data_IF_786798398994
#
_entry.id   IF_786798398994
#
_cell.length_a   1.000
_cell.length_b   1.000
_cell.length_c   1.000
_cell.angle_alpha   90.00
_cell.angle_beta   90.00
_cell.angle_gamma   90.00
#
_symmetry.space_group_name_H-M   'P 1'
#
loop_
_entity.id
_entity.type
_entity.pdbx_description
1 polymer ?
#
# COMPACT_ATOMS: atom_id res chain seq x y z
N UNK A 1 21.98 -2.05 -17.65
CA UNK A 1 21.02 -2.75 -16.81
C UNK A 1 20.35 -1.40 -15.73
N UNK A 2 19.17 -1.80 -15.78
CA UNK A 2 18.57 -0.17 -14.37
C UNK A 2 18.95 -0.88 -12.94
N UNK A 3 19.39 0.12 -12.66
CA UNK A 3 19.43 0.26 -11.36
C UNK A 3 19.14 -0.88 -10.34
N UNK A 4 19.29 -1.83 -9.49
CA UNK A 4 19.06 -2.31 -8.55
C UNK A 4 17.54 -1.63 -7.88
N UNK A 5 16.39 -2.75 -7.31
CA UNK A 5 15.33 -1.47 -6.17
C UNK A 5 15.84 -1.33 -5.04
N UNK A 6 14.94 -0.39 -4.77
CA UNK A 6 15.43 -0.07 -3.03
C UNK A 6 13.98 -0.43 -2.24
N UNK A 7 14.49 -1.02 -0.75
CA UNK A 7 13.01 -1.43 -0.39
C UNK A 7 13.36 -0.75 1.09
N UNK A 8 12.44 -0.05 1.76
CA UNK A 8 12.38 0.21 3.07
C UNK A 8 11.28 -0.51 3.62
N UNK A 9 11.47 -1.43 4.78
CA UNK A 9 10.78 -2.64 5.40
C UNK A 9 10.22 -1.69 6.60
N UNK A 10 8.93 -1.47 7.07
CA UNK A 10 8.87 -1.18 8.40
C UNK A 10 8.55 -2.66 9.40
N UNK A 11 10.04 -3.12 9.96
CA UNK A 11 9.99 -4.57 10.49
C UNK A 11 9.06 -4.73 11.74
N UNK A 12 8.41 -4.03 12.26
CA UNK A 12 7.68 -4.28 13.23
C UNK A 12 8.10 -4.01 14.62
N UNK A 13 7.46 -5.04 15.65
CA UNK A 13 8.16 -5.68 17.14
C UNK A 13 8.62 -6.97 16.41
N UNK A 14 10.10 -7.58 17.31
CA UNK A 14 10.55 -8.69 17.52
C UNK A 14 9.84 -9.72 16.72
N UNK A 15 8.47 -9.92 18.10
CA UNK A 15 7.48 -10.97 17.14
C UNK A 15 6.76 -10.96 15.94
N UNK A 16 6.44 -10.09 15.23
CA UNK A 16 6.29 -10.21 14.17
C UNK A 16 7.16 -10.63 12.96
N UNK A 17 8.35 -10.30 13.02
CA UNK A 17 9.78 -10.82 12.41
C UNK A 17 9.61 -12.33 12.47
N UNK A 18 9.32 -12.94 13.60
CA UNK A 18 8.79 -14.59 13.75
C UNK A 18 7.60 -15.41 13.50
N UNK A 19 6.65 -14.14 13.08
CA UNK A 19 5.10 -14.42 12.41
C UNK A 19 5.06 -14.25 11.17
N UNK A 20 4.36 -15.33 10.44
CA UNK A 20 3.63 -15.44 9.16
C UNK A 20 2.94 -14.28 9.15
N UNK A 21 3.42 -13.56 7.98
CA UNK A 21 2.13 -12.13 7.71
C UNK A 21 2.22 -11.71 6.07
N UNK A 22 1.32 -10.69 5.33
CA UNK A 22 1.96 -10.62 4.19
C UNK A 22 2.98 -9.94 4.09
N UNK A 23 3.43 -8.96 5.07
CA UNK A 23 4.81 -8.49 4.94
C UNK A 23 5.93 -9.76 4.48
N UNK A 24 6.02 -10.21 5.30
CA UNK A 24 6.41 -12.12 5.26
C UNK A 24 7.00 -12.57 4.08
N UNK A 25 5.42 -12.63 3.39
CA UNK A 25 5.36 -13.05 1.97
C UNK A 25 5.89 -12.11 0.68
N UNK A 26 5.42 -10.91 1.07
CA UNK A 26 6.09 -9.45 0.09
C UNK A 26 7.40 -9.58 0.46
N UNK A 27 8.29 -9.57 1.29
CA UNK A 27 9.84 -9.55 1.12
C UNK A 27 10.07 -10.92 0.95
N UNK A 28 9.72 -12.14 1.04
CA UNK A 28 10.14 -13.47 0.44
C UNK A 28 10.24 -13.51 -0.99
N UNK A 29 9.10 -12.31 -1.63
CA UNK A 29 9.09 -12.25 -3.13
C UNK A 29 9.92 -11.67 -3.92
N UNK A 30 9.66 -9.98 -2.87
CA UNK A 30 11.42 -9.43 -3.30
C UNK A 30 12.87 -10.21 -3.37
N UNK A 31 12.67 -11.13 -2.87
CA UNK A 31 14.22 -11.41 -2.80
C UNK A 31 13.99 -12.53 -3.55
N UNK A 32 13.04 -13.16 -3.94
CA UNK A 32 12.74 -14.27 -5.00
C UNK A 32 12.82 -13.63 -6.26
N UNK A 33 12.32 -12.50 -6.77
CA UNK A 33 12.74 -11.60 -7.67
C UNK A 33 14.17 -10.74 -7.73
N UNK A 34 14.70 -10.60 -6.54
CA UNK A 34 15.91 -10.03 -6.61
C UNK A 34 16.55 -11.15 -7.12
N UNK A 35 16.66 -12.54 -6.34
CA UNK A 35 17.83 -13.47 -6.95
C UNK A 35 17.97 -13.94 -8.60
N UNK A 36 16.62 -13.88 -9.12
CA UNK A 36 16.10 -13.88 -10.38
C UNK A 36 16.96 -13.19 -11.01
N UNK A 37 16.76 -11.74 -10.82
CA UNK A 37 17.84 -10.37 -11.44
C UNK A 37 18.91 -10.36 -11.18
N UNK A 38 20.01 -11.54 -10.34
CA UNK A 38 21.15 -11.83 -10.23
C UNK A 38 21.75 -10.54 -9.41
N UNK A 39 21.87 -10.16 -8.20
CA UNK A 39 21.55 -9.22 -7.39
C UNK A 39 23.20 -10.04 -6.61
N UNK A 40 24.17 -9.08 -6.63
CA UNK A 40 25.17 -9.26 -6.16
C UNK A 40 25.57 -9.45 -4.93
N UNK A 41 24.50 -8.84 -4.21
CA UNK A 41 25.14 -8.87 -2.60
C UNK A 41 23.53 -7.40 -2.19
N UNK A 42 23.31 -7.39 -0.62
CA UNK A 42 22.77 -6.45 -0.16
C UNK A 42 23.68 -5.24 0.83
N UNK A 43 22.97 -4.25 1.07
CA UNK A 43 23.62 -3.09 1.70
C UNK A 43 22.33 -2.44 2.66
N UNK A 44 22.19 -3.15 3.89
CA UNK A 44 21.15 -2.24 4.42
C UNK A 44 21.97 -1.80 5.74
N UNK A 45 20.42 -0.82 6.34
CA UNK A 45 20.80 -0.01 7.38
C UNK A 45 19.19 -0.58 8.29
N UNK A 46 19.79 -1.00 9.32
CA UNK A 46 18.71 -0.91 10.82
C UNK A 46 18.26 0.09 11.43
N UNK A 47 16.86 -0.26 12.60
CA UNK A 47 16.77 0.88 13.20
C UNK A 47 17.62 0.27 14.81
N UNK A 48 17.73 -0.73 14.99
CA UNK A 48 18.60 -0.97 16.35
C UNK A 48 20.09 -1.17 16.07
N UNK A 49 20.98 -0.35 15.21
CA UNK A 49 22.42 0.01 15.56
C UNK A 49 22.84 1.29 15.09
N UNK A 50 22.80 2.27 16.11
CA UNK A 50 23.72 3.36 16.24
C UNK A 50 25.05 3.63 16.43
N UNK A 51 25.63 4.25 15.78
CA UNK A 51 27.12 5.10 16.44
C UNK A 51 27.38 6.51 16.69
N UNK A 52 28.19 6.20 17.89
CA UNK A 52 28.20 7.94 18.97
C UNK A 52 29.06 8.81 18.04
N UNK A 53 28.73 10.08 18.03
CA UNK A 53 29.50 11.08 17.56
C UNK A 53 28.63 12.01 17.10
N UNK A 54 29.01 13.22 16.07
CA UNK A 54 28.02 14.29 15.33
C UNK A 54 28.01 13.74 13.56
N UNK A 55 28.94 13.43 13.88
CA UNK A 55 29.18 13.00 12.05
C UNK A 55 29.78 11.38 11.51
N UNK A 56 29.35 10.63 12.66
CA UNK A 56 30.15 8.78 12.60
C UNK A 56 29.38 8.20 12.53
N UNK A 57 29.60 6.81 10.84
CA UNK A 57 28.94 5.92 10.79
C UNK A 57 30.10 4.99 10.94
N UNK A 58 29.42 3.75 11.14
CA UNK A 58 30.02 2.32 11.04
C UNK A 58 29.76 1.46 10.53
N UNK A 59 30.27 0.50 9.84
CA UNK A 59 29.96 -0.62 9.11
C UNK A 59 30.73 -1.82 9.06
N UNK A 60 29.79 -2.60 9.44
CA UNK A 60 29.78 -4.08 10.10
C UNK A 60 30.95 -4.67 8.90
N UNK A 61 32.42 -5.33 9.85
CA UNK A 61 33.21 -5.67 9.31
C UNK A 61 33.91 -6.51 10.24
N UNK A 62 33.06 -7.28 10.99
CA UNK A 62 33.04 -8.86 11.64
C UNK A 62 32.87 -9.72 10.84
N UNK A 63 34.38 -10.72 10.44
CA UNK A 63 34.27 -11.80 9.14
C UNK A 63 33.20 -13.22 9.88
N UNK A 64 32.71 -12.80 11.17
CA UNK A 64 31.84 -14.01 11.51
C UNK A 64 31.14 -13.83 12.61
N UNK A 65 30.43 -12.85 12.39
CA UNK A 65 29.46 -12.00 13.67
C UNK A 65 28.28 -13.52 14.26
N UNK A 66 27.74 -13.42 15.08
CA UNK A 66 27.18 -14.14 15.89
C UNK A 66 25.45 -12.92 15.43
N UNK A 67 24.84 -13.89 16.24
CA UNK A 67 23.00 -13.22 16.24
C UNK A 67 22.83 -12.54 17.19
N UNK A 68 22.33 -11.17 17.60
CA UNK A 68 21.88 -10.96 19.05
C UNK A 68 20.59 -11.32 19.76
N UNK A 69 20.81 -12.23 20.46
CA UNK A 69 19.08 -12.77 20.92
C UNK A 69 17.61 -12.11 20.63
N UNK A 70 16.83 -13.07 20.46
CA UNK A 70 15.88 -11.84 20.21
C UNK A 70 14.33 -12.16 21.12
N UNK A 71 13.51 -11.20 21.59
CA UNK A 71 12.80 -11.01 22.58
C UNK A 71 11.51 -11.70 21.85
N UNK A 72 10.70 -12.83 22.24
CA UNK A 72 9.60 -13.60 21.72
C UNK A 72 9.43 -14.42 20.91
N UNK A 73 10.69 -14.46 19.30
CA UNK A 73 10.97 -15.19 18.78
C UNK A 73 11.54 -16.92 18.97
N UNK A 74 11.39 -17.73 19.07
CA UNK A 74 12.00 -19.06 19.19
C UNK A 74 13.20 -19.03 18.71
N UNK A 75 14.33 -19.33 19.11
CA UNK A 75 15.96 -19.92 18.36
C UNK A 75 16.00 -20.37 16.85
N UNK A 76 14.59 -21.39 16.96
CA UNK A 76 15.14 -22.36 15.57
C UNK A 76 14.66 -21.43 14.86
N UNK A 77 13.94 -20.53 14.73
CA UNK A 77 13.31 -19.59 13.34
C UNK A 77 14.77 -18.81 13.22
N UNK A 78 16.12 -18.91 13.54
CA UNK A 78 17.24 -17.90 13.11
C UNK A 78 18.41 -18.58 13.50
N UNK A 79 19.05 -19.20 14.53
CA UNK A 79 20.13 -19.73 14.74
C UNK A 79 20.82 -20.88 13.57
N UNK A 80 19.94 -21.53 12.91
CA UNK A 80 20.66 -22.67 12.08
C UNK A 80 20.99 -21.11 10.45
N UNK A 81 20.61 -20.19 10.44
CA UNK A 81 20.67 -19.79 9.02
C UNK A 81 21.94 -18.78 9.41
N UNK A 82 22.63 -19.34 8.10
CA UNK A 82 24.08 -19.04 7.99
C UNK A 82 24.37 -17.58 7.26
N UNK A 83 24.80 -16.20 8.22
CA UNK A 83 25.24 -15.09 7.88
C UNK A 83 26.54 -15.01 6.79
N UNK A 84 26.39 -14.03 5.81
CA UNK A 84 27.51 -14.05 4.67
C UNK A 84 28.03 -12.35 4.46
N UNK A 85 28.97 -11.68 5.94
CA UNK A 85 29.37 -10.91 5.73
C UNK A 85 30.24 -10.36 4.87
N UNK A 86 29.95 -9.18 3.63
CA UNK A 86 30.37 -8.63 2.75
C UNK A 86 31.16 -7.75 3.02
N UNK A 87 32.74 -8.24 3.74
CA UNK A 87 33.71 -7.35 3.80
C UNK A 87 34.25 -6.54 2.53
N UNK A 88 34.52 -6.65 1.73
CA UNK A 88 35.00 -6.26 0.00
C UNK A 88 34.32 -4.88 -0.18
N UNK A 89 32.64 -5.22 -0.25
CA UNK A 89 32.20 -4.15 -0.06
C UNK A 89 31.79 -3.27 0.83
N UNK A 90 31.75 -4.04 2.60
CA UNK A 90 32.23 -2.89 3.79
C UNK A 90 33.37 -1.81 3.63
N UNK A 91 34.74 -2.02 2.97
CA UNK A 91 35.88 -1.20 2.75
C UNK A 91 35.20 -0.27 1.61
N UNK A 92 34.39 -0.64 0.85
CA UNK A 92 34.40 -0.25 -0.05
C UNK A 92 33.36 1.52 -0.01
N UNK A 93 32.15 0.95 0.63
CA UNK A 93 31.43 1.74 1.71
C UNK A 93 32.13 2.79 2.34
N UNK A 94 32.68 2.50 3.21
CA UNK A 94 33.99 3.26 4.32
C UNK A 94 34.52 4.07 3.12
N UNK A 95 35.28 3.90 2.11
CA UNK A 95 36.23 4.22 1.39
C UNK A 95 34.90 5.80 1.04
N UNK A 96 34.03 5.15 0.53
CA UNK A 96 32.79 5.97 -0.54
C UNK A 96 32.54 7.14 0.34
N UNK A 97 32.07 6.88 1.45
CA UNK A 97 31.49 7.69 2.79
C UNK A 97 32.61 8.56 3.78
N UNK A 98 34.39 8.37 3.79
CA UNK A 98 34.56 8.93 4.12
C UNK A 98 35.04 10.15 3.12
N UNK A 99 35.25 9.77 1.68
CA UNK A 99 35.44 10.43 0.60
C UNK A 99 34.59 11.84 0.46
N UNK A 100 33.37 11.53 0.86
CA UNK A 100 31.67 12.38 1.23
C UNK A 100 32.04 13.29 2.21
N UNK A 101 33.03 12.33 3.09
CA UNK A 101 33.63 13.97 4.47
C UNK A 101 32.48 13.36 5.05
N UNK A 102 31.87 12.40 5.16
CA UNK A 102 31.51 11.14 6.59
C UNK A 102 31.99 10.57 7.21
N UNK A 103 32.69 10.83 8.65
CA UNK A 103 33.63 10.16 9.34
C UNK A 103 32.80 8.55 9.81
N UNK A 104 33.93 7.47 8.70
CA UNK A 104 32.96 6.11 9.14
C UNK A 104 34.03 5.21 9.57
N UNK A 105 34.01 4.46 9.71
CA UNK A 105 34.36 3.36 10.88
C UNK A 105 34.14 2.30 10.46
N UNK A 106 35.54 0.98 10.24
CA UNK A 106 35.20 -0.72 10.67
C UNK A 106 34.61 -0.45 12.25
N UNK A 107 33.49 -1.35 12.43
CA UNK A 107 33.19 -2.20 13.09
C UNK A 107 33.38 -3.73 13.37
N UNK A 108 34.50 -4.12 13.44
CA UNK A 108 34.91 -5.63 13.71
C UNK A 108 34.30 -6.37 14.67
N UNK A 109 33.33 -5.61 15.42
CA UNK A 109 33.05 -6.45 16.39
C UNK A 109 31.34 -6.32 16.60
N UNK A 110 30.93 -6.10 16.05
CA UNK A 110 29.73 -5.67 15.79
C UNK A 110 28.84 -7.52 15.40
N UNK A 111 27.89 -7.60 16.48
CA UNK A 111 27.08 -8.89 16.43
C UNK A 111 25.57 -8.34 15.66
N UNK A 112 25.33 -9.40 14.69
CA UNK A 112 23.95 -9.04 14.01
C UNK A 112 22.24 -8.86 14.25
N UNK A 113 21.89 -7.48 14.32
CA UNK A 113 20.42 -7.20 15.11
C UNK A 113 19.35 -8.00 14.61
N UNK A 114 18.32 -8.12 14.97
CA UNK A 114 16.64 -9.02 14.56
C UNK A 114 16.24 -7.79 13.15
N UNK A 115 16.48 -7.05 13.37
CA UNK A 115 16.25 -5.92 12.35
C UNK A 115 16.65 -5.94 11.14
N UNK A 116 17.90 -7.00 10.91
CA UNK A 116 18.76 -7.33 10.01
C UNK A 116 18.11 -8.49 9.54
N UNK A 117 18.83 -9.64 10.59
CA UNK A 117 18.92 -11.04 9.91
C UNK A 117 17.88 -11.48 10.25
N UNK A 118 16.44 -11.08 10.66
CA UNK A 118 15.15 -11.55 10.54
C UNK A 118 14.76 -10.93 9.25
N UNK A 119 15.07 -10.19 8.88
CA UNK A 119 14.47 -9.80 7.56
C UNK A 119 15.21 -10.31 6.10
N UNK A 120 16.46 -10.47 6.39
CA UNK A 120 16.70 -11.41 5.76
C UNK A 120 16.83 -12.94 5.52
N UNK A 121 16.23 -13.46 6.98
CA UNK A 121 15.55 -14.41 6.47
C UNK A 121 14.42 -15.01 5.99
N UNK A 122 13.38 -13.82 5.91
CA UNK A 122 12.16 -14.13 5.38
C UNK A 122 12.52 -13.69 3.68
N UNK A 123 13.31 -12.77 3.60
CA UNK A 123 13.58 -12.16 2.50
C UNK A 123 14.35 -13.52 1.52
N UNK A 124 15.20 -14.39 2.02
CA UNK A 124 16.10 -15.32 1.36
C UNK A 124 16.39 -16.37 2.19
N UNK A 125 15.31 -17.26 2.74
CA UNK A 125 15.33 -17.82 3.34
C UNK A 125 16.25 -19.50 3.16
N UNK A 126 16.69 -19.61 2.21
CA UNK A 126 17.50 -20.68 1.39
C UNK A 126 19.08 -20.09 1.44
N UNK A 127 19.37 -19.15 1.50
CA UNK A 127 20.65 -18.54 1.41
C UNK A 127 21.22 -17.04 1.68
N UNK A 128 21.72 -16.71 2.65
CA UNK A 128 21.97 -15.21 3.05
C UNK A 128 22.92 -15.00 1.85
N UNK A 129 22.66 -13.59 1.07
CA UNK A 129 23.71 -12.96 -0.11
C UNK A 129 24.73 -12.53 0.67
N UNK A 130 25.74 -11.88 0.08
CA UNK A 130 26.49 -11.40 0.77
C UNK A 130 26.35 -9.83 1.06
N UNK A 131 26.27 -9.50 2.49
CA UNK A 131 25.46 -8.30 3.26
C UNK A 131 26.44 -7.39 3.48
N UNK A 132 26.63 -6.06 3.80
CA UNK A 132 27.08 -4.99 4.36
C UNK A 132 25.85 -4.28 5.15
N UNK A 133 25.90 -4.16 6.37
CA UNK A 133 25.49 -3.03 7.27
C UNK A 133 26.00 -2.28 7.40
N UNK A 134 25.23 -1.06 7.83
CA UNK A 134 25.92 0.16 8.18
C UNK A 134 24.57 0.69 9.51
N UNK A 135 25.42 1.12 10.22
CA UNK A 135 25.31 1.71 11.05
C UNK A 135 24.42 3.24 10.54
N UNK A 136 23.02 2.94 11.42
CA UNK A 136 22.87 4.75 11.75
C UNK A 136 23.43 5.55 12.57
N UNK A 137 23.03 7.09 13.00
CA UNK A 137 23.90 7.74 13.76
C UNK A 137 23.12 8.14 14.88
N UNK A 138 23.52 8.12 16.08
CA UNK A 138 22.80 8.69 17.35
C UNK A 138 22.16 10.06 17.26
N UNK A 139 22.78 10.71 16.68
CA UNK A 139 21.80 12.61 17.03
C UNK A 139 20.50 12.10 15.63
N UNK A 140 20.08 11.17 14.96
CA UNK A 140 19.06 11.00 14.28
C UNK A 140 18.87 11.91 13.18
N UNK A 141 20.11 12.83 12.43
CA UNK A 141 19.82 14.05 11.85
C UNK A 141 19.33 13.15 10.23
N UNK A 142 18.56 13.91 9.52
CA UNK A 142 17.90 12.87 8.84
C UNK A 142 18.71 13.41 7.74
N UNK A 143 18.99 14.24 7.91
CA UNK A 143 20.48 14.53 6.29
C UNK A 143 21.52 14.14 6.12
N UNK A 144 21.91 13.57 7.40
CA UNK A 144 23.28 12.69 7.80
C UNK A 144 22.95 11.21 6.84
N UNK A 145 21.73 10.88 7.30
CA UNK A 145 21.19 9.53 6.93
C UNK A 145 21.06 8.80 5.63
N UNK A 146 20.18 10.80 5.14
CA UNK A 146 20.14 10.53 3.64
C UNK A 146 21.27 10.92 2.65
N UNK A 147 22.34 11.79 3.05
CA UNK A 147 23.94 11.73 2.46
C UNK A 147 24.05 10.45 2.98
N UNK A 148 24.58 9.68 3.43
CA UNK A 148 24.86 8.17 3.59
C UNK A 148 23.97 7.83 2.26
N UNK A 149 23.14 7.18 2.24
CA UNK A 149 21.96 6.41 0.95
C UNK A 149 22.46 7.17 -0.40
N UNK A 150 22.58 8.37 -0.43
CA UNK A 150 22.99 9.17 -1.58
C UNK A 150 24.56 8.79 -2.19
N UNK A 151 25.34 8.57 -1.33
CA UNK A 151 26.51 8.62 -1.57
C UNK A 151 26.79 6.86 -1.95
N UNK A 152 26.17 5.75 -1.19
CA UNK A 152 26.44 4.35 -1.51
C UNK A 152 25.44 3.98 -3.12
N UNK A 153 24.34 4.93 -3.37
CA UNK A 153 23.75 4.89 -4.46
C UNK A 153 24.21 4.54 -5.49
N UNK A 154 25.37 4.73 -6.33
CA UNK A 154 26.31 4.16 -7.46
C UNK A 154 26.46 2.63 -7.14
N UNK A 155 26.41 1.71 -6.11
CA UNK A 155 25.93 0.39 -5.78
C UNK A 155 24.99 -0.13 -6.56
N UNK A 156 23.93 0.56 -6.67
CA UNK A 156 22.71 0.24 -7.42
C UNK A 156 23.32 -0.29 -8.78
N UNK A 157 23.68 0.89 -9.21
CA UNK A 157 24.46 0.28 -10.60
C UNK A 157 25.19 -0.75 -11.15
N UNK A 158 25.74 -1.35 -9.56
CA UNK A 158 26.65 -2.24 -9.46
C UNK A 158 26.53 -3.55 -9.61
N UNK A 159 24.50 -3.53 -8.91
CA UNK A 159 24.00 -4.77 -8.96
C UNK A 159 23.91 -5.16 -7.04
N UNK A 160 24.19 -3.88 -6.35
CA UNK A 160 23.86 -4.16 -4.91
C UNK A 160 22.29 -3.92 -4.67
N UNK A 161 21.32 -4.59 -3.92
CA UNK A 161 20.49 -4.29 -3.45
C UNK A 161 20.69 -3.41 -2.29
N UNK A 162 19.82 -2.18 -1.96
CA UNK A 162 19.84 -1.68 -0.79
C UNK A 162 18.50 -1.47 -0.02
N UNK A 163 18.35 -1.83 1.33
CA UNK A 163 17.56 -2.39 2.00
C UNK A 163 17.06 -1.04 2.98
N UNK A 164 16.53 -0.11 4.04
CA UNK A 164 16.32 0.23 5.11
C UNK A 164 15.31 -0.55 5.82
N UNK A 165 15.52 -0.81 6.99
CA UNK A 165 14.72 -1.59 8.25
C UNK A 165 14.25 -0.76 9.16
N UNK A 166 13.22 -0.49 9.55
CA UNK A 166 12.69 0.27 10.94
C UNK A 166 10.92 0.86 10.92
N UNK A 167 10.69 1.63 11.03
CA UNK A 167 8.98 1.31 11.20
C UNK A 167 8.41 2.76 10.90
N UNK A 168 7.20 2.41 9.75
CA UNK A 168 6.49 3.63 9.41
C UNK A 168 5.87 4.74 10.76
N UNK A 169 5.22 3.96 11.61
CA UNK A 169 4.63 4.20 13.11
C UNK A 169 5.51 3.24 13.81
N UNK A 170 6.41 3.85 14.56
CA UNK A 170 6.90 2.73 15.93
C UNK A 170 6.81 4.12 16.97
N UNK A 171 6.15 4.22 17.86
CA UNK A 171 5.57 4.42 19.12
C UNK A 171 5.03 3.16 20.23
N UNK A 172 6.16 2.44 21.08
CA UNK A 172 6.01 1.69 21.69
C UNK A 172 4.89 2.02 22.77
N UNK A 173 5.13 2.94 23.35
CA UNK A 173 4.18 3.90 24.19
C UNK A 173 2.99 4.62 24.34
N UNK A 174 2.36 4.20 22.82
CA UNK A 174 1.18 4.32 22.20
C UNK A 174 0.16 3.11 21.60
N UNK A 175 1.12 2.01 21.71
CA UNK A 175 0.66 0.53 21.21
C UNK A 175 -0.32 0.10 22.00
N UNK A 176 -1.14 -0.51 21.70
CA UNK A 176 -2.03 -1.62 22.66
C UNK A 176 -1.53 -2.74 22.75
N UNK A 177 -0.46 -3.32 23.87
CA UNK A 177 -0.12 -4.51 24.25
C UNK A 177 -0.99 -5.77 25.41
N UNK A 178 -2.65 -5.26 25.35
CA UNK A 178 -2.81 -6.23 25.83
C UNK A 178 -3.52 -7.44 25.06
N UNK A 179 -3.70 -7.85 24.02
CA UNK A 179 -3.81 -8.92 23.41
C UNK A 179 -2.57 -9.84 23.42
N UNK A 180 -1.25 -8.89 23.33
CA UNK A 180 -0.16 -9.78 23.18
C UNK A 180 0.01 -10.56 24.43
N UNK A 181 0.24 -9.91 25.43
CA UNK A 181 0.47 -10.29 26.29
C UNK A 181 -0.51 -11.42 27.20
N UNK A 182 -1.63 -11.01 26.92
CA UNK A 182 -2.96 -12.11 27.33
C UNK A 182 -3.10 -13.15 26.51
N UNK A 183 -2.91 -13.74 25.07
CA UNK A 183 -2.82 -14.15 24.57
C UNK A 183 -2.02 -14.81 23.33
N UNK A 184 -0.91 -13.99 23.89
CA UNK A 184 0.46 -14.07 22.82
C UNK A 184 0.17 -13.87 21.07
N UNK A 185 -0.34 -12.74 20.83
CA UNK A 185 -1.11 -12.90 19.72
C UNK A 185 -0.58 -11.15 19.80
N UNK A 186 0.02 -10.63 19.10
CA UNK A 186 0.72 -9.17 18.76
C UNK A 186 -0.26 -8.41 17.37
N UNK A 187 -1.06 -9.41 15.94
CA UNK A 187 -1.66 -8.74 15.22
C UNK A 187 -3.55 -8.62 15.71
N UNK A 188 -3.83 -9.22 16.78
CA UNK A 188 -4.97 -9.13 17.62
C UNK A 188 -5.17 -7.51 17.34
N UNK A 189 -6.36 -7.74 16.67
CA UNK A 189 -7.31 -6.11 16.83
C UNK A 189 -8.28 -5.76 17.69
N UNK A 190 -7.97 -5.46 18.85
CA UNK A 190 -9.53 -5.77 19.28
C UNK A 190 -10.34 -4.25 19.25
N UNK A 191 -9.35 -2.96 18.84
CA UNK A 191 -9.81 -1.82 18.38
C UNK A 191 -9.20 -1.43 17.30
N UNK A 192 -9.92 -1.00 16.49
CA UNK A 192 -9.07 0.05 15.68
C UNK A 192 -8.01 0.48 15.55
N UNK A 193 -7.09 0.86 14.41
CA UNK A 193 -6.07 1.97 14.74
C UNK A 193 -6.19 3.37 15.55
N UNK A 194 -5.94 4.07 15.95
CA UNK A 194 -6.11 5.09 16.20
C UNK A 194 -6.02 6.21 14.92
N UNK A 195 -6.78 7.49 15.02
CA UNK A 195 -6.67 8.29 14.16
C UNK A 195 -5.22 8.97 13.85
N UNK A 196 -4.06 9.16 14.61
CA UNK A 196 -2.57 9.72 14.34
C UNK A 196 -2.02 8.80 13.86
N UNK A 197 -2.40 7.27 14.21
CA UNK A 197 -1.45 6.03 13.57
C UNK A 197 -1.92 6.43 12.01
N UNK A 198 -2.58 6.33 11.60
CA UNK A 198 -3.70 6.38 10.53
C UNK A 198 -3.48 7.58 9.94
N UNK A 199 -2.95 9.00 10.06
CA UNK A 199 -2.71 9.94 9.26
C UNK A 199 -1.43 9.67 9.65
N UNK A 200 -0.58 9.42 10.40
CA UNK A 200 0.93 9.62 10.11
C UNK A 200 1.18 8.44 9.01
N UNK A 201 1.01 7.35 8.96
CA UNK A 201 0.80 6.29 7.99
C UNK A 201 0.73 6.97 6.12
N UNK A 202 -0.14 7.55 6.71
CA UNK A 202 -1.34 8.19 5.34
C UNK A 202 0.23 9.05 4.31
N UNK A 203 0.64 9.78 5.97
CA UNK A 203 1.77 10.78 5.07
C UNK A 203 3.03 10.11 4.97
N UNK A 204 3.37 9.00 5.35
CA UNK A 204 4.36 8.30 4.67
C UNK A 204 4.43 7.85 3.81
N UNK A 205 3.48 7.09 3.26
CA UNK A 205 2.79 6.57 1.82
C UNK A 205 2.73 7.61 0.98
N UNK A 206 2.13 8.55 1.29
CA UNK A 206 1.80 10.09 0.09
C UNK A 206 3.54 10.29 -0.04
N UNK A 207 4.57 10.20 0.64
CA UNK A 207 5.26 10.85 0.15
C UNK A 207 6.27 10.11 -0.49
N UNK A 208 6.53 8.27 -0.07
CA UNK A 208 6.65 7.31 -1.14
C UNK A 208 6.36 7.40 -2.05
N UNK A 209 4.84 7.48 -2.03
CA UNK A 209 4.30 6.81 -3.41
C UNK A 209 3.54 8.51 -4.76
N UNK A 210 3.84 9.60 -4.40
CA UNK A 210 3.05 10.17 -4.70
C UNK A 210 4.61 11.43 -5.14
N UNK A 211 5.81 11.11 -4.43
CA UNK A 211 6.96 11.75 -4.80
C UNK A 211 7.97 10.90 -5.63
N UNK A 212 9.27 11.35 -6.44
CA UNK A 212 10.01 10.42 -7.11
C UNK A 212 11.27 11.71 -7.23
N UNK A 213 12.82 11.16 -7.56
CA UNK A 213 14.02 11.94 -7.54
C UNK A 213 14.07 13.00 -6.18
N UNK A 214 14.67 13.96 -6.44
CA UNK A 214 14.45 15.37 -5.87
C UNK A 214 13.68 15.44 -4.78
N UNK A 215 12.51 14.94 -5.20
CA UNK A 215 11.07 15.25 -4.13
C UNK A 215 10.97 14.38 -3.51
N UNK A 216 11.40 12.93 -3.54
CA UNK A 216 10.96 11.86 -2.32
C UNK A 216 11.86 12.32 -1.22
N UNK A 217 13.14 13.01 -1.61
CA UNK A 217 14.14 13.67 -0.30
C UNK A 217 13.83 14.49 0.19
N UNK A 218 13.17 15.26 -0.27
CA UNK A 218 12.16 16.44 0.48
C UNK A 218 11.49 16.25 1.27
N UNK A 219 10.41 15.01 0.64
CA UNK A 219 9.02 14.26 1.17
C UNK A 219 9.44 14.33 2.53
N UNK A 220 9.81 12.77 3.19
CA UNK A 220 10.53 12.06 3.70
C UNK A 220 11.46 12.77 4.79
N UNK A 221 12.02 13.52 4.58
CA UNK A 221 12.48 14.61 5.47
C UNK A 221 11.70 15.44 6.16
N UNK A 222 10.72 15.96 5.20
CA UNK A 222 9.22 17.46 6.11
C UNK A 222 8.44 15.87 6.90
N UNK A 223 8.96 14.54 7.18
CA UNK A 223 7.64 13.66 7.70
C UNK A 223 7.95 14.27 9.32
N UNK A 224 9.63 14.40 10.00
CA UNK A 224 9.60 14.68 10.57
C UNK A 224 9.18 16.12 11.31
N UNK A 225 9.24 16.68 10.63
CA UNK A 225 8.14 18.13 10.88
C UNK A 225 6.31 17.96 10.57
N UNK A 226 5.91 16.98 10.64
CA UNK A 226 4.64 16.32 10.62
C UNK A 226 4.05 16.47 11.88
N UNK A 227 2.19 16.90 12.22
CA UNK A 227 2.05 17.07 13.41
C UNK A 227 2.28 15.94 14.45
N UNK A 228 1.51 14.83 13.60
CA UNK A 228 1.42 13.44 14.32
C UNK A 228 2.89 12.83 14.22
N UNK A 229 3.89 13.81 14.08
CA UNK A 229 5.27 13.03 14.30
C UNK A 229 5.74 12.31 15.15
N UNK A 230 5.56 13.02 16.51
CA UNK A 230 5.94 12.16 17.94
C UNK A 230 5.36 11.80 18.25
N UNK A 231 3.82 11.24 17.88
CA UNK A 231 2.99 10.78 18.64
C UNK A 231 3.47 8.98 17.49
N UNK A 232 3.63 9.10 16.22
CA UNK A 232 3.68 8.44 15.16
C UNK A 232 5.81 7.38 15.98
N UNK A 233 6.08 8.11 16.41
CA UNK A 233 7.95 8.11 16.71
C UNK A 233 8.43 8.90 17.96
N UNK A 234 8.21 7.97 18.94
CA UNK A 234 8.54 8.71 20.18
C UNK A 234 10.40 8.83 20.63
N UNK A 235 11.33 7.91 19.16
CA UNK A 235 12.47 8.32 19.14
C UNK A 235 12.62 8.25 17.86
N UNK A 236 13.74 8.77 17.28
CA UNK A 236 14.02 8.44 15.39
C UNK A 236 14.65 8.01 15.23
N UNK A 237 14.68 6.85 15.57
CA UNK A 237 15.68 5.42 15.07
C UNK A 237 14.91 4.98 14.10
N UNK A 238 13.66 4.66 14.15
CA UNK A 238 12.94 3.61 13.50
C UNK A 238 12.63 4.38 12.07
N UNK A 239 12.80 5.64 12.05
CA UNK A 239 12.33 6.86 10.59
C UNK A 239 14.17 6.84 10.07
N UNK A 240 15.06 6.63 10.74
CA UNK A 240 16.45 7.12 9.86
C UNK A 240 16.34 5.99 8.70
N UNK A 241 16.12 4.75 8.79
CA UNK A 241 15.81 3.72 7.82
C UNK A 241 15.38 4.72 6.68
N UNK A 242 14.05 5.38 6.88
CA UNK A 242 13.44 6.06 5.49
C UNK A 242 14.62 7.32 4.78
N UNK A 243 14.99 7.63 5.93
CA UNK A 243 15.70 8.81 4.91
C UNK A 243 17.09 8.34 4.63
N UNK A 244 17.43 7.32 4.81
CA UNK A 244 18.45 6.34 4.52
C UNK A 244 18.01 6.18 2.51
N UNK A 245 17.34 5.15 2.69
CA UNK A 245 16.65 4.72 1.59
C UNK A 245 16.09 5.92 0.66
N UNK A 246 15.53 6.63 0.80
CA UNK A 246 15.39 8.29 -0.16
C UNK A 246 16.64 8.78 -0.70
N UNK A 247 17.52 8.54 0.32
CA UNK A 247 18.81 9.17 -0.55
C UNK A 247 19.36 8.75 -1.37
N UNK A 248 18.94 6.75 -1.64
CA UNK A 248 19.64 6.04 -2.19
C UNK A 248 18.60 6.25 -3.65
N UNK A 249 17.14 6.12 -3.38
CA UNK A 249 16.17 6.57 -4.28
C UNK A 249 15.80 7.67 -4.97
N UNK A 250 15.77 9.01 -4.46
CA UNK A 250 15.64 10.13 -4.84
C UNK A 250 16.68 11.41 -5.23
N UNK A 251 17.16 10.49 -6.20
CA UNK A 251 18.12 11.57 -7.11
C UNK A 251 17.41 12.37 -8.33
N UNK A 252 18.32 13.09 -9.21
CA UNK A 252 17.47 14.03 -10.27
C UNK A 252 17.65 12.54 -11.30
N UNK A 253 18.33 11.22 -11.36
CA UNK A 253 18.39 10.42 -12.27
C UNK A 253 17.02 9.73 -12.02
N UNK A 254 16.25 9.72 -10.90
CA UNK A 254 15.20 9.15 -10.73
C UNK A 254 13.62 10.08 -10.82
N UNK A 255 13.86 11.39 -11.52
CA UNK A 255 12.56 11.87 -12.23
C UNK A 255 11.74 11.41 -12.65
N UNK A 256 12.08 10.71 -14.14
CA UNK A 256 11.47 9.79 -14.97
C UNK A 256 11.16 8.10 -14.73
N UNK A 257 12.02 8.14 -13.68
CA UNK A 257 11.53 6.55 -13.02
C UNK A 257 9.95 6.21 -12.42
N UNK A 258 9.85 4.82 -12.55
CA UNK A 258 8.28 5.09 -11.62
C UNK A 258 8.72 5.51 -10.07
N UNK A 259 7.19 6.00 -9.55
CA UNK A 259 7.16 6.82 -8.18
C UNK A 259 7.44 4.88 -7.57
N UNK A 260 8.11 5.75 -5.95
CA UNK A 260 7.56 4.69 -5.04
C UNK A 260 6.59 3.86 -4.98
N UNK A 261 6.45 2.10 -4.81
CA UNK A 261 5.35 1.28 -4.98
C UNK A 261 5.27 0.88 -3.21
N UNK A 262 4.12 0.87 -2.93
CA UNK A 262 3.79 0.39 -1.66
C UNK A 262 3.43 -1.46 -1.87
N UNK A 263 3.89 -2.29 -0.78
CA UNK A 263 4.42 -3.57 -0.99
C UNK A 263 3.00 -4.60 -0.50
N UNK A 264 3.04 -4.39 0.69
CA UNK A 264 2.26 -5.17 1.87
C UNK A 264 1.35 -4.50 3.00
N UNK A 265 0.06 -4.82 3.54
CA UNK A 265 -0.12 -4.26 4.64
C UNK A 265 0.26 -5.01 5.32
N UNK A 266 0.06 -4.84 7.09
CA UNK A 266 0.34 -5.71 7.80
C UNK A 266 -0.07 -4.62 9.41
N UNK A 267 -1.31 -5.21 10.45
CA UNK A 267 -0.99 -4.10 11.33
C UNK A 267 -0.55 -5.06 12.94
N UNK A 268 0.02 -4.72 13.73
CA UNK A 268 0.13 -5.24 15.29
C UNK A 268 0.29 -3.96 15.97
N UNK A 269 -0.14 -4.48 17.38
CA UNK A 269 -0.60 -3.99 18.58
C UNK A 269 -1.02 -2.76 18.51
N UNK A 270 -2.27 -3.11 17.84
CA UNK A 270 -3.65 -2.03 16.91
C UNK A 270 -2.90 -0.94 16.72
N UNK A 271 -1.37 0.02 16.40
CA UNK A 271 -0.82 1.40 16.36
C UNK A 271 0.00 1.49 15.30
N UNK A 272 0.31 0.19 14.77
CA UNK A 272 1.74 0.10 14.36
C UNK A 272 1.50 -0.71 13.16
N UNK A 273 1.39 0.12 12.03
CA UNK A 273 1.73 -0.40 10.49
C UNK A 273 2.31 -0.94 9.47
N UNK A 274 1.98 -1.63 8.24
CA UNK A 274 2.67 -1.73 7.27
C UNK A 274 1.29 -1.70 6.17
N UNK A 275 1.97 -1.53 5.04
CA UNK A 275 -0.01 -0.55 4.57
C UNK A 275 -0.04 -0.56 2.73
N UNK A 276 -1.51 -0.47 2.80
CA UNK A 276 -2.53 -0.33 1.26
C UNK A 276 -3.90 -0.21 1.49
N UNK A 277 -5.10 -0.30 0.27
CA UNK A 277 -6.05 0.74 0.37
C UNK A 277 -7.32 0.49 0.32
N UNK A 278 -8.52 1.11 0.55
CA UNK A 278 -10.55 0.94 -0.25
C UNK A 278 -10.81 2.26 -1.00
N UNK A 279 -11.88 2.08 -1.67
CA UNK A 279 -12.92 2.90 -2.61
C UNK A 279 -14.29 4.00 -1.85
N UNK A 280 -14.19 5.09 -1.38
CA UNK A 280 -14.96 5.83 -0.76
C UNK A 280 -16.79 6.17 -1.28
N UNK A 281 -17.51 6.02 -0.55
CA UNK A 281 -19.12 6.33 -0.90
C UNK A 281 -19.44 7.72 -1.69
N UNK A 282 -20.19 7.37 -2.36
CA UNK A 282 -20.88 8.90 -3.27
C UNK A 282 -19.86 9.19 -4.42
N UNK A 283 -18.37 8.82 -4.11
CA UNK A 283 -17.30 9.68 -5.02
C UNK A 283 -17.49 8.63 -6.33
N UNK A 284 -17.60 9.32 -7.77
CA UNK A 284 -16.95 8.47 -8.95
C UNK A 284 -16.23 9.41 -10.08
N UNK A 285 -15.89 9.34 -11.05
CA UNK A 285 -15.06 9.94 -12.12
C UNK A 285 -14.55 9.26 -13.13
N UNK A 286 -13.71 9.70 -14.30
CA UNK A 286 -13.20 9.12 -15.17
C UNK A 286 -11.51 9.02 -14.21
N UNK A 287 -11.28 7.90 -14.89
CA UNK A 287 -9.74 7.63 -14.48
C UNK A 287 -8.69 6.97 -15.70
N UNK A 288 -7.35 7.63 -15.22
CA UNK A 288 -6.35 7.02 -16.24
C UNK A 288 -5.58 5.37 -15.51
N UNK A 289 -5.72 4.18 -16.20
CA UNK A 289 -4.68 3.27 -16.33
C UNK A 289 -3.64 3.28 -17.28
N UNK A 290 -2.82 2.32 -16.84
CA UNK A 290 -1.48 2.27 -17.55
C UNK A 290 -1.69 1.10 -17.81
N UNK A 291 -2.95 0.44 -18.43
CA UNK A 291 -2.63 -1.21 -18.81
C UNK A 291 -4.03 -1.82 -18.35
N UNK A 292 -4.18 -3.17 -19.06
CA UNK A 292 -5.66 -3.56 -19.31
C UNK A 292 -6.02 -4.87 -18.46
N UNK A 293 -5.62 -4.25 -16.97
CA UNK A 293 -6.32 -5.36 -15.98
C UNK A 293 -6.79 -4.65 -14.47
N UNK A 294 -7.81 -4.65 -15.10
CA UNK A 294 -8.88 -4.79 -14.02
C UNK A 294 -10.15 -6.02 -14.23
N UNK A 295 -10.02 -6.45 -13.21
CA UNK A 295 -11.50 -7.78 -13.25
C UNK A 295 -11.92 -7.62 -12.08
N UNK A 296 -11.98 -6.83 -11.44
CA UNK A 296 -13.48 -7.04 -10.41
C UNK A 296 -13.00 -6.24 -9.41
N UNK A 297 -14.32 -5.00 -9.13
CA UNK A 297 -14.53 -3.65 -8.38
C UNK A 297 -15.84 -3.99 -7.82
N UNK A 298 -15.24 -3.55 -6.15
CA UNK A 298 -16.51 -3.30 -5.58
C UNK A 298 -16.77 -2.26 -4.44
N UNK A 299 -17.76 -2.89 -3.07
CA UNK A 299 -18.56 -1.56 -2.54
C UNK A 299 -18.00 -2.01 -1.15
N UNK A 300 -17.63 -1.81 -0.09
CA UNK A 300 -18.05 -2.11 1.22
C UNK A 300 -19.37 -1.49 1.47
N UNK A 301 -19.65 -1.66 2.97
CA UNK A 301 -20.74 -0.99 4.12
C UNK A 301 -21.96 -0.28 2.95
N UNK A 302 -22.20 0.01 2.04
CA UNK A 302 -23.20 0.55 1.41
C UNK A 302 -24.64 -0.45 1.23
N UNK A 303 -26.32 0.24 0.99
CA UNK A 303 -26.85 -0.59 1.41
C UNK A 303 -28.13 -0.27 0.33
N UNK A 304 -27.66 0.58 -0.27
CA UNK A 304 -28.19 1.55 -1.61
C UNK A 304 -27.94 1.87 -2.72
N UNK A 305 -26.12 1.26 -2.58
CA UNK A 305 -25.63 1.98 -3.85
C UNK A 305 -25.41 1.04 -4.95
N UNK A 306 -25.02 1.35 -5.90
CA UNK A 306 -24.79 0.50 -7.31
C UNK A 306 -22.80 1.08 -7.61
N UNK A 307 -22.23 0.28 -7.15
CA UNK A 307 -20.66 0.58 -7.98
C UNK A 307 -20.94 0.14 -9.22
N UNK A 308 -20.25 1.11 -10.08
CA UNK A 308 -20.28 1.38 -11.77
C UNK A 308 -18.91 1.36 -12.24
N UNK A 309 -18.35 0.93 -13.44
CA UNK A 309 -17.54 0.63 -14.01
C UNK A 309 -17.66 0.55 -15.49
N UNK A 310 -16.14 1.17 -16.04
CA UNK A 310 -15.87 0.54 -17.42
C UNK A 310 -15.24 1.31 -18.45
N UNK A 311 -14.18 0.38 -19.50
CA UNK A 311 -13.15 0.69 -20.28
C UNK A 311 -13.60 2.28 -21.07
N UNK A 312 -13.08 2.95 -21.45
CA UNK A 312 -13.74 4.40 -22.39
C UNK A 312 -12.48 3.81 -23.75
N UNK A 313 -11.77 3.74 -23.48
CA UNK A 313 -10.41 3.33 -24.41
C UNK A 313 -9.28 3.03 -23.27
N UNK A 314 -8.00 2.56 -24.08
CA UNK A 314 -6.69 2.26 -24.34
C UNK A 314 -6.09 2.83 -22.74
N UNK A 315 -6.49 4.30 -22.36
CA UNK A 315 -5.80 4.63 -21.25
C UNK A 315 -6.45 5.04 -20.01
N UNK A 316 -8.04 4.82 -20.45
CA UNK A 316 -9.11 5.43 -19.61
C UNK A 316 -10.20 4.56 -19.10
N UNK A 317 -10.72 4.73 -18.34
CA UNK A 317 -11.98 4.26 -17.56
C UNK A 317 -12.59 5.03 -16.81
N UNK A 318 -14.25 4.65 -16.73
CA UNK A 318 -14.81 5.15 -15.99
C UNK A 318 -15.25 4.50 -14.53
N UNK A 319 -15.45 5.21 -13.53
CA UNK A 319 -15.85 4.41 -12.33
C UNK A 319 -16.65 4.97 -11.43
N UNK A 320 -17.69 4.99 -10.60
CA UNK A 320 -18.71 5.16 -9.91
C UNK A 320 -19.15 4.48 -8.50
N UNK A 321 -19.39 5.22 -7.74
CA UNK A 321 -20.39 4.48 -6.32
C UNK A 321 -21.55 5.38 -6.27
N UNK A 322 -22.60 4.71 -7.06
CA UNK A 322 -23.77 5.65 -7.22
C UNK A 322 -24.53 5.35 -5.93
N UNK A 323 -24.43 6.40 -5.25
CA UNK A 323 -25.69 6.18 -4.22
C UNK A 323 -27.14 6.70 -4.74
N UNK A 324 -28.37 6.53 -5.00
CA UNK A 324 -29.70 6.66 -5.23
C UNK A 324 -30.67 6.54 -4.28
N UNK A 325 -30.99 7.84 -3.47
CA UNK A 325 -31.70 7.93 -2.04
C UNK A 325 -33.07 8.36 -2.80
N UNK A 326 -34.12 8.09 -2.35
CA UNK A 326 -35.67 8.38 -2.39
C UNK A 326 -35.70 9.20 -1.08
N UNK A 327 -36.51 10.20 -1.38
CA UNK A 327 -36.79 11.32 -0.21
C UNK A 327 -38.06 11.59 0.18
N UNK A 328 -39.17 10.44 1.46
CA UNK A 328 -40.21 10.52 1.71
C UNK A 328 -40.79 11.46 2.08
N UNK A 329 -42.14 11.80 1.67
CA UNK A 329 -42.94 13.30 1.92
C UNK A 329 -42.62 13.42 3.56
N UNK A 330 -42.25 12.85 4.62
CA UNK A 330 -41.79 12.83 5.81
C UNK A 330 -40.40 13.21 6.47
N UNK A 331 -39.29 13.06 5.29
CA UNK A 331 -38.14 13.78 5.31
C UNK A 331 -37.12 12.53 5.57
N UNK A 332 -37.75 11.34 5.34
CA UNK A 332 -37.18 10.23 5.64
C UNK A 332 -36.67 9.62 4.77
N UNK A 333 -35.40 8.55 4.18
CA UNK A 333 -34.57 8.09 3.83
C UNK A 333 -35.60 6.56 3.36
N UNK A 334 -35.69 6.34 1.98
CA UNK A 334 -35.93 5.31 1.51
C UNK A 334 -35.27 4.23 0.44
N UNK A 335 -35.47 2.87 0.19
CA UNK A 335 -34.46 2.01 -0.47
C UNK A 335 -35.96 1.51 -1.06
N UNK A 336 -37.03 2.23 -1.21
CA UNK A 336 -38.12 1.42 -2.50
C UNK A 336 -38.49 2.67 -3.33
N UNK A 337 -38.22 2.17 -4.47
CA UNK A 337 -38.95 2.96 -5.12
C UNK A 337 -40.26 2.43 -6.01
N UNK A 338 -40.88 3.44 -6.95
CA UNK A 338 -42.21 3.20 -7.49
C UNK A 338 -41.70 3.15 -9.06
N UNK A 339 -43.01 2.81 -10.13
CA UNK A 339 -42.38 2.89 -11.22
C UNK A 339 -41.90 4.35 -12.08
N UNK A 340 -43.04 5.76 -11.41
CA UNK A 340 -42.71 6.66 -11.41
C UNK A 340 -41.24 7.42 -10.82
N UNK A 341 -41.07 6.85 -9.99
CA UNK A 341 -39.87 7.70 -9.27
C UNK A 341 -38.79 6.74 -9.61
N UNK A 342 -38.48 4.98 -10.21
CA UNK A 342 -37.73 4.16 -11.31
C UNK A 342 -37.23 5.01 -12.53
N UNK A 343 -38.43 5.28 -13.08
CA UNK A 343 -38.32 5.66 -14.20
C UNK A 343 -37.31 7.61 -14.09
N UNK A 344 -37.76 8.31 -13.24
CA UNK A 344 -36.81 9.73 -12.45
C UNK A 344 -35.56 9.68 -12.16
N UNK A 345 -35.22 8.21 -11.25
CA UNK A 345 -33.70 7.94 -11.31
C UNK A 345 -33.23 7.31 -12.23
N UNK A 346 -33.41 6.55 -13.41
CA UNK A 346 -33.29 6.14 -14.75
C UNK A 346 -32.79 7.15 -15.52
N UNK A 347 -34.03 8.69 -15.53
CA UNK A 347 -33.76 9.58 -16.11
C UNK A 347 -32.37 10.69 -15.79
N UNK A 348 -32.33 10.61 -14.46
CA UNK A 348 -31.33 11.11 -14.01
C UNK A 348 -29.95 10.28 -13.98
N UNK A 349 -29.85 9.22 -13.72
CA UNK A 349 -28.85 8.02 -13.82
C UNK A 349 -28.06 8.77 -15.66
N UNK A 350 -29.20 8.70 -16.23
CA UNK A 350 -28.75 9.03 -18.10
C UNK A 350 -28.36 9.74 -18.24
N UNK A 351 -28.78 10.80 -17.57
CA UNK A 351 -28.38 12.48 -17.76
C UNK A 351 -27.34 12.49 -16.94
N UNK A 352 -26.24 12.14 -16.31
CA UNK A 352 -25.18 12.41 -15.50
C UNK A 352 -23.88 11.28 -16.44
N UNK A 353 -24.93 10.66 -17.09
CA UNK A 353 -23.76 9.34 -17.63
C UNK A 353 -23.39 10.33 -19.36
N UNK A 354 -24.74 11.04 -19.85
CA UNK A 354 -24.42 11.58 -20.83
C UNK A 354 -23.59 12.87 -20.61
N UNK A 355 -23.65 13.44 -19.49
CA UNK A 355 -23.05 15.12 -18.88
C UNK A 355 -21.62 14.58 -18.68
N UNK A 356 -21.24 13.29 -18.36
CA UNK A 356 -19.58 13.08 -18.11
C UNK A 356 -18.95 12.57 -19.27
N UNK A 357 -19.62 12.13 -20.48
CA UNK A 357 -19.50 11.60 -21.42
C UNK A 357 -18.81 12.70 -22.55
N UNK A 358 -19.80 13.90 -22.57
CA UNK A 358 -19.48 15.13 -23.12
C UNK A 358 -18.26 16.30 -22.35
N UNK A 359 -18.95 15.71 -20.88
CA UNK A 359 -17.22 16.78 -20.24
C UNK A 359 -16.14 16.15 -20.25
N UNK A 360 -15.94 14.85 -20.12
CA UNK A 360 -14.30 13.82 -20.42
C UNK A 360 -14.29 13.14 -21.79
N UNK A 361 -14.64 13.71 -22.94
CA UNK A 361 -14.76 13.28 -24.41
C UNK A 361 -14.50 11.70 -24.59
N UNK A 362 -15.93 11.12 -23.93
CA UNK A 362 -15.62 9.66 -24.10
C UNK A 362 -15.93 9.38 -25.10
N UNK A 363 -15.85 10.07 -26.27
CA UNK A 363 -16.85 9.76 -27.81
C UNK A 363 -18.22 8.94 -27.59
N UNK A 364 -18.38 8.23 -28.67
CA UNK A 364 -20.16 7.89 -28.80
C UNK A 364 -19.93 6.11 -28.30
N UNK A 365 -20.63 5.71 -27.53
CA UNK A 365 -20.55 4.15 -26.49
C UNK A 365 -20.29 3.51 -27.48
N UNK A 366 -19.09 2.68 -27.01
CA UNK A 366 -17.93 2.25 -27.88
C UNK A 366 -18.42 0.36 -27.49
N UNK A 367 -18.06 -0.21 -28.11
CA UNK A 367 -18.17 -1.57 -27.90
C UNK A 367 -17.29 -2.41 -26.42
N UNK A 368 -16.05 -1.62 -26.82
CA UNK A 368 -15.20 -1.81 -25.72
C UNK A 368 -15.85 -1.51 -23.65
N UNK A 369 -16.93 -0.28 -23.93
CA UNK A 369 -17.67 0.28 -23.02
C UNK A 369 -18.78 -1.12 -22.40
N UNK A 370 -19.70 -1.73 -24.09
CA UNK A 370 -20.50 -2.59 -23.47
C UNK A 370 -19.78 -3.85 -22.84
N UNK A 371 -18.52 -4.13 -23.44
CA UNK A 371 -17.80 -5.35 -22.82
C UNK A 371 -17.41 -5.11 -21.49
N UNK A 372 -16.98 -4.55 -21.44
CA UNK A 372 -15.77 -4.20 -19.92
C UNK A 372 -16.74 -3.24 -18.79
N UNK A 373 -18.63 -3.66 -18.96
CA UNK A 373 -19.11 -3.15 -17.96
C UNK A 373 -19.03 -4.48 -16.57
N UNK A 374 -19.35 -4.08 -15.23
CA UNK A 374 -18.88 -4.02 -14.40
C UNK A 374 -19.80 -3.49 -13.51
N UNK A 375 -20.84 -4.41 -12.88
CA UNK A 375 -21.99 -3.65 -11.85
C UNK A 375 -22.18 -4.59 -10.33
N UNK A 376 -22.23 -3.99 -9.46
CA UNK A 376 -22.17 -4.52 -8.14
C UNK A 376 -22.84 -3.34 -6.97
N UNK A 377 -24.13 -4.46 -6.64
CA UNK A 377 -24.99 -3.73 -5.59
C UNK A 377 -24.87 -4.96 -4.76
N UNK A 378 -25.37 -4.42 -3.32
CA UNK A 378 -25.45 -5.09 -1.72
C UNK A 378 -26.89 -5.04 -1.67
N UNK A 379 -27.36 -6.40 -1.31
CA UNK A 379 -28.74 -6.78 -0.80
C UNK A 379 -29.79 -6.74 -1.25
N UNK A 380 -30.38 -6.94 -2.01
CA UNK A 380 -31.79 -7.14 -2.36
C UNK A 380 -32.79 -8.14 -1.76
N UNK A 381 -33.34 -7.12 -1.10
CA UNK A 381 -34.05 -7.80 0.50
C UNK A 381 -35.47 -7.81 -0.44
N UNK A 382 -36.39 -8.65 -0.60
CA UNK A 382 -37.57 -8.56 -1.77
C UNK A 382 -38.53 -7.28 -0.99
N UNK A 383 -39.30 -6.75 -1.90
CA UNK A 383 -40.83 -6.56 -1.76
C UNK A 383 -41.27 -5.65 -2.62
N UNK A 384 -40.02 -5.22 -3.38
CA UNK A 384 -40.71 -3.65 -4.23
C UNK A 384 -39.66 -3.39 -5.19
N UNK A 385 -39.26 -2.40 -6.14
CA UNK A 385 -38.60 -2.33 -7.08
C UNK A 385 -37.40 -1.27 -6.22
N UNK A 386 -36.22 -1.99 -6.44
CA UNK A 386 -35.48 -1.70 -5.21
C UNK A 386 -34.26 -0.33 -6.60
N UNK A 387 -34.22 0.58 -5.45
CA UNK A 387 -33.57 1.45 -6.37
C UNK A 387 -32.49 1.50 -7.14
N UNK A 388 -31.14 0.39 -6.35
CA UNK A 388 -30.25 0.00 -7.23
C UNK A 388 -30.75 -0.99 -8.88
N UNK A 389 -32.04 -1.61 -8.95
CA UNK A 389 -32.21 -1.63 -9.84
C UNK A 389 -32.68 -0.96 -11.50
N UNK A 390 -33.28 0.27 -10.27
CA UNK A 390 -33.40 1.46 -11.40
C UNK A 390 -31.90 2.04 -12.25
N UNK A 391 -31.21 2.43 -11.04
CA UNK A 391 -29.27 2.41 -11.52
C UNK A 391 -29.10 1.58 -12.33
N UNK A 392 -29.04 -0.08 -11.93
CA UNK A 392 -28.35 -0.71 -12.73
C UNK A 392 -28.84 -0.49 -14.46
N UNK A 393 -30.68 -0.73 -14.67
CA UNK A 393 -31.16 -0.97 -15.68
C UNK A 393 -31.16 0.64 -16.49
N UNK A 394 -30.84 1.70 -16.23
CA UNK A 394 -30.04 2.75 -16.26
C UNK A 394 -28.84 2.81 -17.08
N UNK A 395 -28.03 2.34 -16.59
CA UNK A 395 -26.41 2.29 -17.25
C UNK A 395 -26.40 0.66 -18.29
N UNK A 396 -27.47 -0.14 -18.23
CA UNK A 396 -27.73 -1.18 -19.66
C UNK A 396 -28.32 -0.72 -20.78
N UNK A 397 -29.51 0.37 -20.75
CA UNK A 397 -30.18 1.11 -21.34
C UNK A 397 -29.13 2.24 -21.57
N UNK A 398 -28.49 2.88 -21.27
CA UNK A 398 -27.26 4.06 -21.88
C UNK A 398 -26.70 3.15 -22.72
N UNK A 399 -25.69 2.40 -22.22
CA UNK A 399 -24.88 0.98 -22.54
C UNK A 399 -25.75 0.66 -24.21
N UNK A 400 -26.85 0.45 -23.91
CA UNK A 400 -27.11 -0.35 -25.39
C UNK A 400 -27.13 -1.62 -25.36
N UNK A 401 -26.79 -2.37 -24.29
CA UNK A 401 -26.90 -3.80 -23.90
C UNK A 401 -28.56 -4.43 -23.52
N UNK A 402 -29.03 -5.24 -24.47
CA UNK A 402 -29.97 -5.72 -24.08
C UNK A 402 -30.36 -6.73 -22.82
N UNK A 403 -31.68 -6.59 -22.70
CA UNK A 403 -32.14 -6.92 -21.25
C UNK A 403 -31.76 -8.38 -20.81
N UNK A 404 -30.87 -8.56 -20.30
CA UNK A 404 -29.98 -9.39 -19.61
C UNK A 404 -31.16 -10.28 -18.27
N UNK A 405 -32.07 -10.98 -18.34
CA UNK A 405 -32.81 -11.15 -17.36
C UNK A 405 -32.69 -11.14 -16.71
N UNK A 406 -33.52 -9.87 -15.76
CA UNK A 406 -33.25 -9.65 -13.66
C UNK A 406 -32.78 -11.17 -13.39
N UNK A 407 -32.20 -11.57 -12.36
CA UNK A 407 -32.02 -12.18 -11.54
C UNK A 407 -33.15 -12.75 -10.31
N UNK A 408 -34.17 -13.98 -11.07
CA UNK A 408 -35.14 -14.41 -10.13
C UNK A 408 -34.26 -14.49 -8.49
N UNK A 409 -33.61 -14.05 -8.07
CA UNK A 409 -33.28 -14.17 -6.52
C UNK A 409 -32.65 -13.13 -5.92
N UNK A 410 -32.27 -13.57 -4.25
CA UNK A 410 -32.27 -12.63 -2.84
C UNK A 410 -30.88 -12.05 -2.93
N UNK A 411 -29.80 -12.35 -3.84
CA UNK A 411 -28.47 -12.20 -3.03
C UNK A 411 -27.83 -10.39 -4.47
N UNK A 412 -27.41 -10.18 -4.20
CA UNK A 412 -25.49 -8.92 -4.45
C UNK A 412 -25.36 -10.13 -5.68
N UNK A 413 -25.43 -9.20 -6.76
CA UNK A 413 -25.15 -9.57 -7.94
C UNK A 413 -23.89 -8.66 -8.38
N UNK A 414 -23.06 -9.32 -9.15
CA UNK A 414 -21.87 -8.68 -9.99
C UNK A 414 -21.85 -9.17 -11.70
N UNK A 415 -22.73 -8.40 -12.27
CA UNK A 415 -22.28 -8.20 -13.99
C UNK A 415 -20.73 -8.61 -14.01
N UNK A 416 -20.71 -9.14 -15.51
CA UNK A 416 -19.46 -9.63 -15.52
C UNK A 416 -19.37 -9.76 -17.12
N UNK A 417 -17.99 -9.18 -18.40
CA UNK A 417 -18.03 -9.50 -19.19
C UNK A 417 -18.79 -10.15 -20.15
N UNK A 418 -19.20 -9.99 -21.79
CA UNK A 418 -20.58 -10.48 -22.20
C UNK A 418 -20.70 -11.56 -22.75
N UNK A 419 -19.11 -12.97 -22.19
CA UNK A 419 -19.18 -13.86 -22.45
C UNK A 419 -19.21 -14.97 -21.09
N UNK A 420 -19.03 -14.28 -20.05
CA UNK A 420 -19.19 -14.88 -18.37
C UNK A 420 -20.73 -15.19 -17.87
N UNK A 421 -21.17 -15.84 -17.34
CA UNK A 421 -22.68 -15.80 -16.35
C UNK A 421 -22.04 -14.90 -15.66
N UNK A 422 -23.48 -14.30 -15.08
CA UNK A 422 -24.12 -13.59 -14.33
C UNK A 422 -23.47 -14.30 -12.75
N UNK A 423 -22.52 -13.47 -12.29
CA UNK A 423 -21.82 -14.08 -11.07
C UNK A 423 -22.77 -13.60 -9.15
N UNK A 424 -23.49 -14.14 -9.16
CA UNK A 424 -24.19 -13.91 -8.27
C UNK A 424 -23.01 -14.16 -6.53
N UNK A 425 -22.62 -13.31 -5.67
CA UNK A 425 -22.37 -13.62 -4.23
C UNK A 425 -22.73 -13.52 -2.94
N UNK A 426 -23.19 -14.58 -2.02
CA UNK A 426 -23.78 -14.67 -0.90
C UNK A 426 -23.16 -13.81 0.32
N UNK A 427 -21.94 -13.62 0.10
CA UNK A 427 -20.62 -12.79 1.05
C UNK A 427 -19.98 -12.15 0.00
N UNK A 428 -19.07 -11.20 0.85
CA UNK A 428 -17.92 -10.60 0.10
C UNK A 428 -16.80 -12.13 -0.74
N UNK A 429 -16.20 -11.95 -1.08
CA UNK A 429 -15.42 -12.68 -1.56
C UNK A 429 -14.22 -12.70 -1.06
N UNK A 430 -13.97 -13.53 0.27
CA UNK A 430 -12.67 -13.29 0.91
C UNK A 430 -11.28 -13.37 -0.20
N UNK A 431 -11.77 -14.53 -1.48
CA UNK A 431 -10.85 -15.24 -1.61
C UNK A 431 -10.62 -15.16 -2.96
N UNK A 432 -10.73 -13.56 -3.82
CA UNK A 432 -10.35 -13.06 -5.06
C UNK A 432 -9.70 -11.56 -4.91
N UNK A 433 -8.89 -11.39 -6.15
CA UNK A 433 -8.30 -10.45 -5.71
C UNK A 433 -9.61 -8.89 -6.33
N UNK A 434 -9.51 -7.91 -5.65
CA UNK A 434 -10.34 -6.96 -5.83
C UNK A 434 -9.56 -6.02 -6.38
N UNK A 435 -9.77 -4.90 -7.54
CA UNK A 435 -9.10 -3.90 -7.50
C UNK A 435 -9.42 -2.77 -6.86
N UNK A 436 -8.79 -1.72 -7.14
CA UNK A 436 -8.55 -0.51 -6.17
C UNK A 436 -8.00 0.71 -6.73
N UNK A 437 -9.82 1.36 -7.03
CA UNK A 437 -9.69 2.60 -7.95
C UNK A 437 -9.60 3.84 -6.52
N UNK A 438 -8.55 3.95 -6.30
CA UNK A 438 -7.57 5.20 -5.63
C UNK A 438 -8.45 6.48 -5.96
N UNK A 439 -8.93 6.76 -5.01
CA UNK A 439 -10.02 8.25 -4.89
C UNK A 439 -10.12 8.84 -6.60
N UNK A 440 -12.08 7.81 -6.08
CA UNK A 440 -12.78 8.81 -7.13
C UNK A 440 -12.92 10.32 -7.08
N UNK A 441 -12.45 10.65 -8.26
CA UNK A 441 -12.22 12.09 -8.75
C UNK A 441 -13.49 13.03 -8.07
N UNK A 442 -13.60 13.40 -6.92
CA UNK A 442 -14.53 14.20 -6.31
C UNK A 442 -15.61 14.58 -7.01
N UNK A 443 -16.55 14.41 -7.60
CA UNK A 443 -18.29 14.28 -8.62
C UNK A 443 -19.08 13.83 -7.54
N UNK A 444 -20.31 14.18 -7.89
CA UNK A 444 -21.68 14.10 -6.80
C UNK A 444 -22.18 13.04 -7.70
N UNK A 445 -21.96 12.03 -7.25
CA UNK A 445 -22.60 10.57 -8.10
C UNK A 445 -23.65 10.24 -7.27
N UNK A 446 -24.38 10.83 -5.63
CA UNK A 446 -25.20 10.98 -4.80
C UNK A 446 -26.37 11.68 -5.87
N UNK A 447 -27.89 10.70 -6.20
CA UNK A 447 -28.99 10.92 -6.77
C UNK A 447 -29.94 11.25 -5.66
N UNK A 448 -30.58 11.86 -5.41
CA UNK A 448 -31.61 12.56 -4.61
C UNK A 448 -32.89 12.74 -5.57
N UNK A 449 -33.54 11.86 -5.25
CA UNK A 449 -35.06 11.77 -6.14
C UNK A 449 -36.21 12.35 -5.10
N UNK A 450 -37.19 13.05 -5.20
CA UNK A 450 -37.91 13.14 -4.60
C UNK A 450 -39.64 12.99 -4.72
N UNK A 451 -39.90 12.12 -3.94
CA UNK A 451 -41.65 11.41 -4.03
C UNK A 451 -42.72 12.29 -4.19
N UNK A 452 -43.30 12.59 -5.31
CA UNK A 452 -44.99 13.41 -5.43
C UNK A 452 -45.93 13.11 -4.36
#
# INVERSE_FOLDING_TARGET
MAPTPVFFYSHGSTMMLGEESESADYWKKCGDEALEHGIKGVIMMGAHWDARGENNIEVSMNPSPGKSPVAYVHPSKYVDYKLEPDLPTGNRVISMLNNAGINTRANEKFEWIHDTYLILIRMFPNKCPPTTIISMNTRFDPHLHMKVGTKIRPLRNEGYLVIGTGGAVHNLYRNVWAPMLKYRDNFAQETPPEGWALEFRQSVEDCITQNRGPALRRAITRLMKHPQYRDAHATDDHFMAACFVAGAAGDWEDEEQEKGRLGAETWELTNMPQVYRHIAQGSGGTYTFTGNNVQHIGTSDCLTCVGIYFIIDDDRCFAAHVNADTTTKSGGWSRKTNGNTGDKIKAEVKRRLNNEQMKSEWGPVSRTMRESVVMVCSRCEETWPLVGDAVAAAVQEWLGIEEMSAPHRKESFTVRHPNEELCLFDEQPSNRRWFMLDEAANSDWGILVRDD
#
